data_IF_445738942155
#
_entry.id   IF_445738942155
#
_cell.length_a   1.000
_cell.length_b   1.000
_cell.length_c   1.000
_cell.angle_alpha   90.00
_cell.angle_beta   90.00
_cell.angle_gamma   90.00
#
_symmetry.space_group_name_H-M   'P 1'
#
loop_
_entity.id
_entity.type
_entity.pdbx_description
1 polymer ?
#
# COMPACT_ATOMS: atom_id res chain seq x y z
N UNK A 1 5.94 -38.55 -4.80
CA UNK A 1 5.20 -39.62 -4.74
C UNK A 1 4.17 -39.43 -5.71
N UNK A 2 3.49 -39.96 -7.16
CA UNK A 2 2.47 -39.75 -8.05
C UNK A 2 1.05 -40.37 -7.53
N UNK A 3 0.52 -39.67 -6.35
CA UNK A 3 -1.01 -39.70 -5.17
C UNK A 3 -1.67 -39.26 -6.56
N UNK A 4 -2.73 -40.16 -7.55
CA UNK A 4 -4.05 -39.91 -8.11
C UNK A 4 -4.81 -40.15 -7.20
N UNK A 5 -5.07 -39.74 -6.01
CA UNK A 5 -6.24 -39.31 -5.39
C UNK A 5 -7.69 -38.89 -5.73
N UNK A 6 -7.97 -39.80 -6.22
CA UNK A 6 -9.47 -39.34 -6.27
C UNK A 6 -10.57 -38.76 -4.96
N UNK A 7 -10.75 -37.82 -5.31
CA UNK A 7 -12.16 -37.33 -4.91
C UNK A 7 -12.90 -37.64 -3.28
N UNK A 8 -11.48 -37.52 -1.83
CA UNK A 8 -11.62 -37.49 -1.21
C UNK A 8 -10.96 -36.79 0.08
N UNK A 9 -9.82 -36.22 -0.16
CA UNK A 9 -9.49 -35.16 0.24
C UNK A 9 -8.00 -35.93 1.18
N UNK A 10 -6.84 -35.24 1.97
CA UNK A 10 -5.60 -35.92 2.79
C UNK A 10 -5.60 -35.43 3.74
N UNK A 11 -4.85 -36.02 4.50
CA UNK A 11 -4.03 -35.90 5.96
C UNK A 11 -3.01 -36.43 5.86
N UNK A 12 -1.73 -35.48 6.41
CA UNK A 12 -0.68 -36.26 6.52
C UNK A 12 0.60 -35.21 5.76
N UNK A 13 1.83 -35.43 5.92
CA UNK A 13 2.80 -34.81 5.43
C UNK A 13 3.18 -35.18 3.84
N UNK A 14 3.49 -34.84 3.26
CA UNK A 14 4.01 -34.45 1.43
C UNK A 14 5.32 -34.02 1.33
N UNK A 15 6.19 -34.72 0.25
CA UNK A 15 7.45 -34.08 0.01
C UNK A 15 6.81 -33.04 -1.20
N UNK A 16 6.75 -34.01 -2.32
CA UNK A 16 6.28 -33.40 -3.77
C UNK A 16 5.36 -33.87 -4.45
N UNK A 17 4.30 -32.63 -4.68
CA UNK A 17 3.35 -33.00 -5.72
C UNK A 17 3.22 -32.43 -6.60
N UNK A 18 3.17 -33.36 -7.82
CA UNK A 18 3.35 -32.77 -9.49
C UNK A 18 1.89 -32.53 -9.69
N UNK A 19 1.04 -32.59 -9.51
CA UNK A 19 -0.60 -32.32 -9.52
C UNK A 19 -1.40 -32.63 -8.52
N UNK A 20 -1.86 -32.01 -7.51
CA UNK A 20 -3.01 -31.62 -6.89
C UNK A 20 -4.36 -31.48 -7.05
N UNK A 21 -5.19 -32.39 -7.24
CA UNK A 21 -6.91 -32.13 -7.63
C UNK A 21 -7.58 -32.31 -6.26
N UNK A 22 -7.47 -32.26 -5.42
CA UNK A 22 -7.68 -32.85 -3.92
C UNK A 22 -9.24 -31.23 -3.83
N UNK A 23 -9.98 -31.96 -2.97
CA UNK A 23 -11.01 -31.62 -2.46
C UNK A 23 -10.73 -30.63 -1.33
N UNK A 24 -9.70 -30.97 -0.19
CA UNK A 24 -9.55 -30.62 0.41
C UNK A 24 -7.77 -31.40 0.88
N UNK A 25 -7.17 -30.27 1.52
CA UNK A 25 -5.84 -31.15 2.29
C UNK A 25 -5.20 -30.50 3.23
N UNK A 26 -4.65 -30.92 4.71
CA UNK A 26 -4.29 -31.20 5.81
C UNK A 26 -3.03 -31.44 6.14
N UNK A 27 -1.92 -30.58 6.20
CA UNK A 27 -0.67 -30.92 6.41
C UNK A 27 0.26 -30.08 5.86
N UNK A 28 1.54 -30.40 6.22
CA UNK A 28 2.52 -29.86 5.95
C UNK A 28 3.02 -30.87 4.37
N UNK A 29 3.21 -29.64 3.35
CA UNK A 29 3.38 -29.86 2.53
C UNK A 29 4.71 -29.18 1.53
N UNK A 30 6.18 -30.03 0.99
CA UNK A 30 7.32 -28.90 0.41
C UNK A 30 7.08 -28.48 -0.96
N UNK A 31 6.60 -29.19 -1.80
CA UNK A 31 6.15 -28.38 -3.61
C UNK A 31 5.35 -28.64 -4.17
N UNK A 32 4.96 -28.31 -4.49
CA UNK A 32 3.41 -28.39 -5.49
C UNK A 32 3.88 -27.61 -6.55
N UNK A 33 3.72 -28.64 -8.07
CA UNK A 33 3.70 -27.80 -9.05
C UNK A 33 2.62 -27.18 -9.60
N UNK A 34 1.22 -27.98 -9.69
CA UNK A 34 -0.35 -27.41 -9.63
C UNK A 34 -1.00 -27.84 -9.24
N UNK A 35 -1.67 -26.70 -7.80
CA UNK A 35 -2.56 -27.09 -7.23
C UNK A 35 -3.63 -26.78 -7.36
N UNK A 36 -5.11 -27.35 -7.77
CA UNK A 36 -6.41 -26.79 -7.77
C UNK A 36 -7.47 -27.72 -6.69
N UNK A 37 -7.21 -27.21 -5.63
CA UNK A 37 -7.60 -27.64 -4.37
C UNK A 37 -8.95 -26.16 -4.17
N UNK A 38 -9.81 -26.90 -3.01
CA UNK A 38 -10.85 -26.15 -2.90
C UNK A 38 -10.55 -25.62 -1.22
N UNK A 39 -9.66 -26.43 -0.57
CA UNK A 39 -9.08 -26.30 0.86
C UNK A 39 -8.08 -26.43 1.02
N UNK A 40 -6.92 -26.39 1.54
CA UNK A 40 -5.88 -26.09 1.86
C UNK A 40 -5.62 -25.71 3.32
N UNK A 41 -5.14 -26.50 4.49
CA UNK A 41 -4.49 -26.03 5.39
C UNK A 41 -3.31 -26.62 6.24
N UNK A 42 -2.48 -25.98 6.15
CA UNK A 42 -1.29 -26.02 7.00
C UNK A 42 -0.07 -25.38 6.09
N UNK A 43 1.39 -25.83 6.58
CA UNK A 43 2.44 -24.90 5.91
C UNK A 43 2.70 -25.85 4.40
N UNK A 44 3.02 -24.68 3.64
CA UNK A 44 3.73 -25.51 2.20
C UNK A 44 5.14 -24.35 1.94
N UNK A 45 5.74 -24.95 1.05
CA UNK A 45 7.07 -23.96 1.05
C UNK A 45 6.91 -23.46 -0.64
N UNK A 46 6.39 -24.12 -1.08
CA UNK A 46 6.90 -23.73 -2.80
C UNK A 46 5.69 -24.47 -3.71
N UNK A 47 4.95 -22.96 -4.08
CA UNK A 47 3.63 -23.28 -5.27
C UNK A 47 4.70 -22.74 -6.51
N UNK A 48 4.20 -23.29 -7.73
CA UNK A 48 4.48 -22.84 -8.84
C UNK A 48 3.41 -22.23 -9.31
N UNK A 49 2.27 -23.04 -9.53
CA UNK A 49 1.08 -22.52 -9.71
C UNK A 49 -0.22 -22.99 -8.74
N UNK A 50 -0.89 -22.29 -8.06
CA UNK A 50 -1.97 -22.57 -7.10
C UNK A 50 -3.22 -21.75 -8.08
N UNK A 51 -4.11 -22.68 -7.61
CA UNK A 51 -5.58 -22.08 -7.89
C UNK A 51 -6.48 -22.82 -6.57
N UNK A 52 -6.82 -22.35 -5.89
CA UNK A 52 -7.40 -22.35 -4.79
C UNK A 52 -8.74 -21.68 -4.49
N UNK A 53 -9.35 -22.08 -3.62
CA UNK A 53 -10.39 -21.28 -3.28
C UNK A 53 -10.08 -20.86 -1.91
N UNK A 54 -9.22 -21.66 -1.10
CA UNK A 54 -9.13 -21.14 0.43
C UNK A 54 -7.89 -21.62 0.86
N UNK A 55 -7.03 -21.04 1.20
CA UNK A 55 -5.67 -21.78 1.63
C UNK A 55 -5.64 -20.89 3.25
N UNK A 56 -5.23 -21.67 4.37
CA UNK A 56 -4.90 -21.65 5.58
C UNK A 56 -3.64 -21.59 5.98
N UNK A 57 -2.77 -21.14 6.63
CA UNK A 57 -1.42 -21.93 7.29
C UNK A 57 0.38 -20.63 6.27
N UNK A 58 1.23 -20.99 7.02
CA UNK A 58 2.72 -20.36 6.20
C UNK A 58 2.69 -20.69 4.72
N UNK A 59 3.31 -20.01 3.61
CA UNK A 59 3.55 -20.39 2.43
C UNK A 59 4.83 -19.62 2.45
N UNK A 60 6.34 -19.90 1.67
CA UNK A 60 7.12 -19.69 1.64
C UNK A 60 7.17 -18.62 0.16
N UNK A 61 6.69 -19.45 -0.71
CA UNK A 61 7.18 -19.29 -2.04
C UNK A 61 5.67 -19.05 -3.47
N UNK A 62 5.55 -18.33 -3.81
CA UNK A 62 4.62 -18.59 -5.16
C UNK A 62 5.09 -17.72 -6.16
N UNK A 63 5.08 -18.39 -7.33
CA UNK A 63 5.30 -17.91 -8.60
C UNK A 63 4.44 -17.58 -8.90
N UNK A 64 3.07 -18.14 -9.12
CA UNK A 64 1.30 -17.87 -9.54
C UNK A 64 0.58 -18.31 -8.68
N UNK A 65 -0.23 -17.33 -8.17
CA UNK A 65 -1.41 -17.16 -6.77
C UNK A 65 -2.76 -16.82 -7.82
N UNK A 66 -3.72 -17.50 -7.99
CA UNK A 66 -4.98 -17.24 -8.39
C UNK A 66 -5.93 -17.65 -6.87
N UNK A 67 -5.62 -17.33 -6.16
CA UNK A 67 -6.65 -17.25 -4.95
C UNK A 67 -7.89 -16.69 -4.51
N UNK A 68 -9.09 -17.02 -4.22
CA UNK A 68 -9.94 -16.50 -3.49
C UNK A 68 -9.89 -16.39 -2.14
N UNK A 69 -8.98 -17.03 -1.13
CA UNK A 69 -9.04 -16.38 0.01
C UNK A 69 -7.65 -17.52 0.73
N UNK A 70 -6.68 -16.27 0.81
CA UNK A 70 -5.43 -16.68 1.44
C UNK A 70 -5.23 -16.13 3.07
N UNK A 71 -5.39 -17.22 4.31
CA UNK A 71 -5.14 -16.67 5.69
C UNK A 71 -3.42 -17.05 6.03
N UNK A 72 -2.70 -16.74 6.62
CA UNK A 72 -1.28 -17.13 6.74
C UNK A 72 -0.01 -15.82 6.40
N UNK A 73 1.15 -15.99 6.99
CA UNK A 73 2.37 -15.61 6.43
C UNK A 73 2.90 -16.04 5.47
N UNK A 74 3.35 -15.05 4.24
CA UNK A 74 3.91 -15.44 2.82
C UNK A 74 5.19 -14.42 2.93
N UNK A 75 6.25 -15.30 2.50
CA UNK A 75 7.46 -14.43 2.21
C UNK A 75 7.20 -14.06 1.08
N UNK A 76 7.22 -15.05 -0.18
CA UNK A 76 7.57 -14.73 -1.45
C UNK A 76 6.52 -14.62 -2.18
N UNK A 77 5.74 -13.52 -3.23
CA UNK A 77 5.24 -13.68 -4.54
C UNK A 77 5.63 -13.02 -5.75
N UNK A 78 5.64 -13.31 -6.34
CA UNK A 78 6.27 -13.18 -7.67
C UNK A 78 4.92 -12.79 -8.82
N UNK A 79 3.97 -13.54 -8.60
CA UNK A 79 2.38 -12.68 -9.36
C UNK A 79 1.61 -13.22 -8.80
N UNK A 80 0.91 -12.66 -7.98
CA UNK A 80 -0.50 -12.54 -7.13
C UNK A 80 -1.92 -12.04 -8.23
N UNK A 81 -3.25 -12.57 -8.20
CA UNK A 81 -4.35 -12.47 -8.60
C UNK A 81 -5.41 -13.03 -7.50
N UNK A 82 -5.01 -12.26 -6.26
CA UNK A 82 -6.04 -12.86 -5.16
C UNK A 82 -7.77 -11.81 -4.71
N UNK A 83 -8.55 -12.35 -4.12
CA UNK A 83 -9.52 -11.43 -4.02
C UNK A 83 -9.54 -10.82 -2.70
N UNK A 84 -8.92 -11.67 -1.73
CA UNK A 84 -8.67 -11.72 -0.47
C UNK A 84 -7.34 -12.64 0.59
N UNK A 85 -6.68 -11.74 1.11
CA UNK A 85 -5.81 -12.28 1.75
C UNK A 85 -5.68 -11.37 3.04
N UNK A 86 -5.44 -12.09 3.85
CA UNK A 86 -5.10 -11.95 5.26
C UNK A 86 -3.72 -12.36 5.83
N UNK A 87 -3.25 -11.38 6.33
CA UNK A 87 -1.62 -12.06 7.22
C UNK A 87 -0.61 -10.92 7.44
N UNK A 88 0.59 -11.53 7.51
CA UNK A 88 2.06 -11.17 6.72
C UNK A 88 2.42 -11.16 5.85
N UNK A 89 3.05 -9.95 4.79
CA UNK A 89 3.71 -10.84 3.32
C UNK A 89 5.15 -9.87 3.50
N UNK A 90 6.24 -10.45 2.62
CA UNK A 90 7.70 -9.73 2.61
C UNK A 90 7.66 -9.40 1.53
N UNK A 91 7.54 -10.24 0.57
CA UNK A 91 7.78 -9.79 -0.59
C UNK A 91 7.07 -9.78 -2.25
N UNK A 92 6.35 -8.87 -2.85
CA UNK A 92 5.59 -9.17 -3.83
C UNK A 92 6.65 -8.13 -5.15
N UNK A 93 6.53 -8.69 -6.23
CA UNK A 93 6.98 -7.91 -7.36
C UNK A 93 5.60 -7.89 -8.11
N UNK A 94 4.22 -8.29 -8.03
CA UNK A 94 2.97 -8.08 -8.91
C UNK A 94 2.04 -8.41 -8.02
N UNK A 95 1.14 -7.92 -7.71
CA UNK A 95 -0.20 -7.76 -7.23
C UNK A 95 -0.55 -7.40 -7.92
N UNK A 96 -2.06 -7.60 -8.17
CA UNK A 96 -3.80 -7.76 -8.32
C UNK A 96 -4.50 -7.94 -7.83
N UNK A 97 -4.75 -7.56 -6.22
CA UNK A 97 -6.07 -8.18 -5.37
C UNK A 97 -6.99 -7.13 -5.03
N UNK A 98 -7.97 -7.68 -4.86
CA UNK A 98 -9.12 -6.83 -4.49
C UNK A 98 -9.26 -6.42 -2.41
N UNK A 99 -8.42 -7.05 -2.06
CA UNK A 99 -8.69 -6.90 -0.28
C UNK A 99 -7.24 -6.95 0.13
N UNK A 100 -6.40 -6.41 0.76
CA UNK A 100 -5.55 -7.42 1.85
C UNK A 100 -5.37 -6.66 3.15
N UNK A 101 -5.41 -7.39 4.25
CA UNK A 101 -5.72 -7.07 5.71
C UNK A 101 -4.04 -7.53 6.24
N UNK A 102 -3.21 -6.96 6.48
CA UNK A 102 -1.80 -7.15 7.39
C UNK A 102 -0.64 -6.41 6.96
N UNK A 103 0.46 -6.72 7.54
CA UNK A 103 1.52 -5.85 7.48
C UNK A 103 2.25 -6.52 5.78
N UNK A 104 3.01 -5.15 5.41
CA UNK A 104 3.82 -5.57 4.01
C UNK A 104 4.77 -5.07 3.41
N UNK A 105 6.28 -5.58 3.71
CA UNK A 105 6.99 -5.29 3.76
C UNK A 105 7.69 -4.40 2.54
N UNK A 106 7.94 -5.37 0.97
CA UNK A 106 8.19 -4.45 -0.25
C UNK A 106 8.03 -5.06 -1.24
N UNK A 107 7.38 -3.92 -2.13
CA UNK A 107 6.24 -3.99 -3.20
C UNK A 107 6.85 -3.41 -4.13
N UNK A 108 7.11 -4.04 -5.32
CA UNK A 108 7.70 -3.52 -6.74
C UNK A 108 6.51 -2.96 -7.48
N UNK A 109 5.12 -3.53 -7.66
CA UNK A 109 3.90 -2.95 -8.16
C UNK A 109 2.81 -3.69 -7.34
N UNK A 110 1.93 -2.66 -7.31
CA UNK A 110 0.91 -2.85 -6.49
C UNK A 110 -0.35 -2.36 -7.23
N UNK A 111 -1.59 -3.45 -7.51
CA UNK A 111 -2.78 -2.55 -7.96
C UNK A 111 -4.08 -3.03 -7.32
N UNK A 112 -4.03 -3.06 -6.10
CA UNK A 112 -4.98 -3.13 -5.17
C UNK A 112 -6.54 -2.01 -4.99
N UNK A 113 -7.42 -2.46 -4.80
CA UNK A 113 -9.11 -2.04 -4.36
C UNK A 113 -8.80 -1.71 -3.09
N UNK A 114 -8.57 -2.17 -1.79
CA UNK A 114 -8.12 -2.08 -0.72
C UNK A 114 -6.94 -2.59 0.29
N UNK A 115 -6.41 -1.88 0.90
CA UNK A 115 -5.01 -2.50 1.64
C UNK A 115 -5.65 -1.75 2.83
N UNK A 116 -5.44 -2.63 3.81
CA UNK A 116 -5.61 -2.27 5.46
C UNK A 116 -4.12 -2.90 6.19
N UNK A 117 -3.11 -2.08 6.75
CA UNK A 117 -1.97 -2.28 7.27
C UNK A 117 -1.02 -1.77 7.36
N UNK A 118 0.45 -1.93 7.92
CA UNK A 118 1.46 -1.26 7.93
C UNK A 118 2.14 -1.45 6.23
N UNK A 119 2.61 -0.62 5.55
CA UNK A 119 3.33 -1.03 4.32
C UNK A 119 4.41 -0.24 4.38
N UNK A 120 5.72 -0.87 4.21
CA UNK A 120 7.17 -0.20 3.94
C UNK A 120 7.71 0.19 3.14
N UNK A 121 7.85 -0.82 2.03
CA UNK A 121 8.72 0.04 0.94
C UNK A 121 7.97 -0.25 -0.15
N UNK A 122 7.61 0.74 -0.94
CA UNK A 122 6.32 0.69 -2.32
C UNK A 122 6.94 1.42 -3.39
N UNK A 123 7.72 0.86 -4.85
CA UNK A 123 7.88 1.79 -5.94
C UNK A 123 7.09 2.04 -6.73
N UNK A 124 5.94 1.24 -6.90
CA UNK A 124 5.19 1.99 -7.18
C UNK A 124 3.62 1.07 -7.02
N UNK A 125 2.72 1.99 -6.86
CA UNK A 125 1.48 1.64 -6.03
C UNK A 125 0.41 2.40 -7.41
N UNK A 126 -0.75 1.85 -7.34
CA UNK A 126 -1.71 2.09 -7.89
C UNK A 126 -3.43 1.71 -7.27
N UNK A 127 -3.83 2.55 -6.28
CA UNK A 127 -4.80 2.03 -5.25
C UNK A 127 -6.23 2.34 -5.18
N UNK A 128 -7.27 2.28 -4.35
CA UNK A 128 -8.17 3.25 -4.33
C UNK A 128 -8.40 3.50 -2.93
N UNK A 129 -8.22 2.52 -2.21
CA UNK A 129 -8.19 2.56 -0.64
C UNK A 129 -7.19 2.22 -0.03
N UNK A 130 -6.46 2.93 1.25
CA UNK A 130 -5.12 2.52 1.28
C UNK A 130 -5.59 3.04 3.33
N UNK A 131 -5.35 2.24 4.34
CA UNK A 131 -5.53 2.56 5.46
C UNK A 131 -4.52 2.33 6.43
N UNK A 132 -3.70 2.78 6.96
CA UNK A 132 -2.31 2.33 7.85
C UNK A 132 -1.31 3.16 7.64
N UNK A 133 0.16 2.97 7.99
CA UNK A 133 1.22 3.61 8.23
C UNK A 133 1.96 2.97 6.79
N UNK A 134 2.36 3.86 6.61
CA UNK A 134 3.75 4.00 4.92
C UNK A 134 4.94 4.76 4.87
N UNK A 135 6.14 3.55 4.68
CA UNK A 135 6.90 4.22 5.05
C UNK A 135 7.74 5.34 3.38
N UNK A 136 8.35 4.40 2.95
CA UNK A 136 8.73 5.01 1.47
C UNK A 136 8.27 4.75 0.09
N UNK A 137 7.70 5.92 -0.45
CA UNK A 137 6.99 5.81 -1.62
C UNK A 137 7.84 6.21 -2.82
N UNK A 138 7.97 5.68 -3.40
CA UNK A 138 8.63 6.39 -4.77
C UNK A 138 7.49 7.03 -5.80
N UNK A 139 6.31 6.32 -6.00
CA UNK A 139 5.38 6.58 -6.79
C UNK A 139 4.61 6.26 -6.25
N UNK A 140 3.20 6.79 -5.80
CA UNK A 140 1.75 6.70 -5.25
C UNK A 140 0.72 7.19 -6.56
N UNK A 141 -0.22 6.75 -6.81
CA UNK A 141 -1.90 7.27 -7.66
C UNK A 141 -2.61 6.52 -6.87
N UNK A 142 -2.83 7.58 -5.71
CA UNK A 142 -4.67 7.26 -4.71
C UNK A 142 -5.81 7.87 -4.84
N UNK A 143 -6.65 6.80 -4.29
CA UNK A 143 -8.12 8.17 -4.36
C UNK A 143 -8.22 8.60 -2.83
N UNK A 144 -7.92 7.84 -2.29
CA UNK A 144 -7.98 7.95 -0.77
C UNK A 144 -6.80 7.23 -0.10
N UNK A 145 -6.59 7.79 0.68
CA UNK A 145 -4.95 7.64 1.70
C UNK A 145 -5.40 8.33 3.09
N UNK A 146 -5.10 7.03 4.43
CA UNK A 146 -6.18 7.12 5.94
C UNK A 146 -4.44 6.61 6.36
N UNK A 147 -3.91 7.59 7.34
CA UNK A 147 -2.47 7.10 7.75
C UNK A 147 -1.37 8.18 7.46
N UNK A 148 -0.14 7.88 8.52
CA UNK A 148 0.92 8.44 8.76
C UNK A 148 1.57 7.91 7.31
N UNK A 149 2.53 8.97 6.75
CA UNK A 149 3.27 8.63 5.65
C UNK A 149 4.50 9.17 5.76
N UNK A 150 5.93 8.69 5.78
CA UNK A 150 7.20 9.70 6.12
C UNK A 150 7.92 9.83 4.62
N UNK A 151 7.98 9.57 3.72
CA UNK A 151 9.06 9.82 2.59
C UNK A 151 7.98 9.32 1.41
N UNK A 152 7.72 10.15 0.42
CA UNK A 152 7.17 10.40 -0.46
C UNK A 152 7.82 10.94 -1.86
N UNK A 153 8.24 10.59 -2.77
CA UNK A 153 8.96 11.09 -4.47
C UNK A 153 8.06 11.76 -5.25
N UNK A 154 6.97 10.97 -5.24
CA UNK A 154 6.03 11.43 -6.30
C UNK A 154 4.51 10.82 -5.51
N UNK A 155 3.48 11.57 -5.28
CA UNK A 155 2.07 11.57 -4.84
C UNK A 155 1.62 12.31 -5.82
N UNK A 156 -0.14 11.15 -5.95
CA UNK A 156 -0.46 11.94 -7.08
C UNK A 156 -1.86 11.49 -6.57
N UNK A 157 -2.54 11.97 -5.79
CA UNK A 157 -3.81 11.78 -4.40
C UNK A 157 -4.94 12.37 -4.90
N UNK A 158 -6.26 11.85 -4.14
CA UNK A 158 -7.56 12.72 -4.48
C UNK A 158 -7.48 13.29 -2.99
N UNK A 159 -7.31 12.59 -2.10
CA UNK A 159 -7.97 12.49 -0.74
C UNK A 159 -6.73 11.71 0.57
N UNK A 160 -6.07 12.68 0.78
CA UNK A 160 -4.89 12.15 1.71
C UNK A 160 -5.97 12.50 3.37
N UNK A 161 -5.60 11.66 4.38
CA UNK A 161 -6.00 12.32 5.73
C UNK A 161 -4.66 11.44 6.46
N UNK A 162 -3.93 12.30 7.12
CA UNK A 162 -2.76 11.91 8.12
C UNK A 162 -1.43 12.75 7.98
N UNK A 163 -0.50 12.11 8.47
CA UNK A 163 0.53 13.35 8.87
C UNK A 163 1.13 12.59 7.90
N UNK A 164 2.13 13.89 7.25
CA UNK A 164 2.91 13.49 6.28
C UNK A 164 4.59 13.99 6.55
N UNK A 165 6.04 13.43 6.22
CA UNK A 165 7.00 13.89 6.92
C UNK A 165 7.67 14.71 5.54
N UNK A 166 8.12 14.19 4.86
CA UNK A 166 9.01 14.28 3.45
C UNK A 166 8.21 14.04 1.94
N UNK A 167 7.98 14.92 1.38
CA UNK A 167 7.55 14.68 0.16
C UNK A 167 8.11 15.95 -0.76
N UNK A 168 8.74 14.94 -1.95
CA UNK A 168 9.66 16.15 -3.31
C UNK A 168 8.49 16.78 -4.07
N UNK A 169 7.88 15.89 -4.27
CA UNK A 169 6.33 16.31 -5.25
C UNK A 169 5.13 15.60 -5.15
N UNK A 170 4.44 17.02 -4.60
CA UNK A 170 3.49 16.44 -4.41
C UNK A 170 2.38 17.17 -5.72
N UNK A 171 0.63 16.20 -5.67
CA UNK A 171 -0.38 16.58 -6.14
C UNK A 171 -1.62 16.11 -5.59
N UNK A 172 -2.08 16.85 -5.02
CA UNK A 172 -3.25 16.22 -4.39
C UNK A 172 -4.62 17.34 -4.68
N UNK A 173 -5.69 16.81 -4.04
CA UNK A 173 -6.78 17.46 -4.52
C UNK A 173 -7.53 18.00 -2.93
N UNK A 174 -7.03 16.94 -1.86
CA UNK A 174 -7.47 17.60 -0.56
C UNK A 174 -6.13 16.97 0.34
N UNK A 175 -5.95 17.53 1.19
CA UNK A 175 -4.72 16.83 1.99
C UNK A 175 -5.68 17.64 3.64
N UNK A 176 -5.70 16.31 4.52
CA UNK A 176 -6.33 16.57 5.70
C UNK A 176 -4.64 16.22 7.07
N UNK A 177 -3.98 17.40 7.50
CA UNK A 177 -3.56 16.58 8.88
C UNK A 177 -1.91 17.63 8.53
N UNK A 178 -1.09 17.57 9.49
CA UNK A 178 0.33 17.93 9.40
C UNK A 178 1.43 17.62 8.23
N UNK A 179 2.07 18.57 7.71
CA UNK A 179 2.79 18.08 6.74
C UNK A 179 4.46 19.15 6.87
N UNK A 180 5.59 18.54 7.17
CA UNK A 180 6.77 19.03 7.59
C UNK A 180 7.56 19.70 6.44
N UNK A 181 8.17 18.78 5.21
CA UNK A 181 9.17 19.19 4.47
C UNK A 181 8.25 19.04 2.85
N UNK A 182 8.27 20.01 2.30
CA UNK A 182 7.82 19.91 0.88
C UNK A 182 8.56 20.92 -0.32
N UNK A 183 9.06 20.05 -1.19
CA UNK A 183 10.10 20.37 -2.05
C UNK A 183 9.20 21.09 -2.99
N UNK A 184 8.19 20.41 -3.62
CA UNK A 184 6.77 20.86 -4.14
C UNK A 184 5.95 20.58 -4.05
N UNK A 185 4.48 21.61 -3.84
CA UNK A 185 3.08 20.92 -3.29
C UNK A 185 2.25 22.15 -4.63
N UNK A 186 1.58 20.94 -4.89
CA UNK A 186 0.13 21.47 -5.88
C UNK A 186 -0.93 20.80 -5.47
N UNK A 187 -1.59 21.37 -4.46
CA UNK A 187 -2.86 20.79 -4.36
C UNK A 187 -4.21 22.39 -4.27
N UNK A 188 -5.41 21.43 -4.42
CA UNK A 188 -5.98 21.80 -4.14
C UNK A 188 -7.04 22.81 -3.24
N UNK A 189 -6.87 22.21 -1.91
CA UNK A 189 -7.44 22.43 -0.55
C UNK A 189 -6.48 21.71 0.28
N UNK A 190 -5.67 22.24 1.27
CA UNK A 190 -4.94 21.62 2.21
C UNK A 190 -5.31 22.24 3.53
N UNK A 191 -5.51 21.83 4.59
CA UNK A 191 -6.35 21.99 5.77
C UNK A 191 -4.95 20.85 7.24
N UNK A 192 -4.60 21.57 7.86
CA UNK A 192 -3.63 21.56 8.91
C UNK A 192 -2.29 22.64 8.76
N UNK A 193 -0.69 21.59 9.63
CA UNK A 193 -0.01 22.59 9.77
C UNK A 193 1.32 22.27 9.07
N UNK A 194 1.83 23.38 8.23
CA UNK A 194 2.91 22.76 7.58
C UNK A 194 4.35 23.70 7.91
N UNK A 195 5.34 23.32 7.70
CA UNK A 195 6.59 23.70 8.08
C UNK A 195 7.48 24.35 7.23
N UNK A 196 8.30 23.31 5.93
CA UNK A 196 9.28 23.81 5.14
C UNK A 196 8.45 23.45 3.66
N UNK A 197 8.04 24.40 2.95
CA UNK A 197 7.89 24.55 1.97
C UNK A 197 8.90 25.16 0.68
N UNK A 198 9.69 24.52 0.36
CA UNK A 198 10.30 25.27 -0.90
C UNK A 198 9.22 26.45 -2.02
N UNK A 199 8.06 25.36 -2.77
CA UNK A 199 7.29 25.88 -4.03
C UNK A 199 5.98 25.01 -3.62
N UNK A 200 4.84 26.36 -2.86
CA UNK A 200 3.74 26.36 -2.69
C UNK A 200 2.93 27.08 -4.44
N UNK A 201 1.81 26.10 -4.59
CA UNK A 201 1.06 26.69 -5.36
C UNK A 201 -0.40 25.76 -5.41
N UNK A 202 -0.99 26.35 -4.20
CA UNK A 202 -2.34 26.11 -3.61
C UNK A 202 -3.51 27.09 -3.82
N UNK A 203 -4.83 26.55 -4.21
CA UNK A 203 -5.62 27.18 -3.66
C UNK A 203 -6.47 28.01 -2.54
N UNK A 204 -6.41 27.05 -1.75
CA UNK A 204 -6.94 27.07 -0.58
C UNK A 204 -6.40 26.49 0.46
N UNK A 205 -5.38 27.23 1.18
CA UNK A 205 -4.64 26.69 2.24
C UNK A 205 -5.33 26.98 3.87
N UNK A 206 -6.15 26.31 5.08
CA UNK A 206 -5.96 26.61 6.27
C UNK A 206 -4.93 25.98 7.12
N UNK A 207 -4.52 26.47 8.06
CA UNK A 207 -3.86 26.23 9.25
C UNK A 207 -2.29 27.36 9.41
N UNK A 208 -1.16 26.88 10.06
CA UNK A 208 0.02 27.57 10.36
C UNK A 208 0.66 27.32 9.11
N UNK A 209 1.72 28.07 9.08
CA UNK A 209 2.63 28.07 7.78
C UNK A 209 4.22 28.53 8.71
N UNK A 210 5.30 27.77 8.37
CA UNK A 210 6.14 28.40 9.10
C UNK A 210 7.27 29.19 7.94
N UNK A 211 8.31 28.02 7.03
CA UNK A 211 8.66 28.54 6.31
C UNK A 211 8.30 28.57 4.87
N UNK A 212 8.39 29.32 4.40
CA UNK A 212 7.85 29.57 2.69
C UNK A 212 8.84 30.27 1.58
N UNK A 213 9.71 29.41 1.07
CA UNK A 213 10.63 30.21 -0.27
C UNK A 213 9.93 30.44 -0.95
N UNK A 214 8.94 30.06 -1.84
CA UNK A 214 8.04 30.52 -2.36
C UNK A 214 6.99 30.25 -2.06
N UNK A 215 5.92 30.87 -2.06
CA UNK A 215 4.15 30.98 -2.27
C UNK A 215 3.40 31.38 -3.48
N UNK A 216 2.35 30.50 -3.62
CA UNK A 216 1.58 31.24 -4.73
C UNK A 216 0.13 30.53 -4.82
N UNK A 217 -0.18 30.90 -3.43
CA UNK A 217 -1.42 30.61 -3.03
C UNK A 217 -3.02 31.51 -3.42
N UNK A 218 -4.30 31.36 -3.40
CA UNK A 218 -5.50 32.03 -3.46
C UNK A 218 -5.64 32.60 -2.54
N UNK A 219 -5.96 31.90 -1.70
CA UNK A 219 -6.61 32.15 -0.15
C UNK A 219 -5.89 31.46 0.82
N UNK A 220 -5.61 32.05 1.63
CA UNK A 220 -4.96 31.93 2.89
C UNK A 220 -5.59 31.97 4.03
N UNK A 221 -6.11 31.19 5.01
CA UNK A 221 -6.12 30.85 6.48
C UNK A 221 -5.36 30.86 7.66
N UNK A 222 -4.59 31.61 8.37
CA UNK A 222 -3.60 31.09 9.57
C UNK A 222 -3.02 31.53 9.86
N UNK A 223 -1.77 31.12 10.90
CA UNK A 223 -0.67 32.06 11.04
C UNK A 223 0.28 31.84 10.04
N UNK A 224 1.01 32.79 9.72
CA UNK A 224 2.08 32.98 8.56
C UNK A 224 3.79 33.26 9.43
N UNK A 225 4.74 32.98 9.07
CA UNK A 225 6.20 33.07 9.62
C UNK A 225 6.69 33.52 8.65
N UNK A 226 7.79 32.81 8.39
CA UNK A 226 9.19 33.66 7.29
C UNK A 226 8.57 33.09 6.20
N UNK A 227 8.22 34.14 5.40
CA UNK A 227 7.92 33.57 3.76
C UNK A 227 9.16 34.79 3.00
N UNK A 228 9.90 34.21 2.19
CA UNK A 228 10.74 35.09 1.29
C UNK A 228 9.81 35.29 -0.09
N UNK A 229 9.02 34.39 -0.44
CA UNK A 229 8.52 35.41 -1.65
C UNK A 229 7.09 34.49 -2.00
N UNK A 230 5.86 35.64 -1.52
CA UNK A 230 4.80 35.71 -1.57
C UNK A 230 3.82 36.53 -2.76
N UNK A 231 3.08 35.05 -3.46
CA UNK A 231 2.25 36.15 -5.01
C UNK A 231 0.86 35.57 -4.33
N UNK A 232 0.44 35.42 -3.01
CA UNK A 232 -0.77 35.43 -2.53
C UNK A 232 -1.93 36.61 -2.77
N UNK A 233 -3.13 36.08 -2.99
CA UNK A 233 -3.95 37.39 -3.15
C UNK A 233 -4.79 37.59 -2.27
N UNK A 234 -5.35 36.49 -1.29
CA UNK A 234 -5.92 36.91 -0.09
C UNK A 234 -5.44 36.50 0.95
N UNK A 235 -5.18 36.49 2.32
CA UNK A 235 -4.57 35.85 3.42
C UNK A 235 -5.45 36.77 4.88
N UNK A 236 -5.60 36.05 5.25
CA UNK A 236 -6.35 36.13 6.75
C UNK A 236 -6.07 35.71 7.96
N UNK A 237 -5.25 36.29 8.80
CA UNK A 237 -4.21 35.66 9.77
C UNK A 237 -3.26 36.55 10.20
N UNK A 238 -2.38 36.46 11.47
CA UNK A 238 -1.11 36.92 11.70
C UNK A 238 0.33 36.59 10.53
N UNK A 239 0.98 37.89 10.13
CA UNK A 239 1.71 37.57 8.96
C UNK A 239 3.04 38.14 10.17
N UNK A 240 3.93 36.75 9.85
CA UNK A 240 5.05 37.69 10.78
C UNK A 240 6.43 37.23 9.86
N UNK A 241 7.43 38.54 9.31
CA UNK A 241 8.39 38.55 8.53
C UNK A 241 9.26 38.73 9.12
#
# INVERSE_FOLDING_TARGET
MYIKTRNVGFDGPLDNVYKNEERWFDGPLDNVYKNEERWFDGPLDNVYKNEERWFDGPLDNVYKNEERWFDGPLDNVYKNEERWFDGPLDNVYKNEERWFDGPLDNVYKYEKRWFDGPLDNVYKNEERWFDGPLDNVYKNEERWFDGPLDNVYKNEERWFEGPLDNVYKNEERWFDGPLDNVYKNEERWFDGPLDNVYKNEERWFDGPLDNVYKNEERWFDGPLDNVYKNEGRWFDGPLHI
#
